data_IF_140151837678
#
_entry.id   IF_140151837678
#
_cell.length_a   1.000
_cell.length_b   1.000
_cell.length_c   1.000
_cell.angle_alpha   90.00
_cell.angle_beta   90.00
_cell.angle_gamma   90.00
#
_symmetry.space_group_name_H-M   'P 1'
#
loop_
_entity.id
_entity.type
_entity.pdbx_description
1 polymer ?
#
# COMPACT_ATOMS: atom_id res chain seq x y z
N UNK A 1 -6.06 -8.59 -15.48
CA UNK A 1 -5.30 -8.40 -13.94
C UNK A 1 -5.93 -6.68 -13.78
N UNK A 2 -6.95 -6.64 -12.85
CA UNK A 2 -6.82 -5.44 -12.36
C UNK A 2 -6.15 -4.93 -11.34
N UNK A 3 -5.33 -3.84 -11.35
CA UNK A 3 -4.77 -3.61 -9.51
C UNK A 3 -5.89 -2.20 -8.96
N UNK A 4 -5.78 -2.80 -7.71
CA UNK A 4 -7.05 -1.76 -6.92
C UNK A 4 -5.77 -0.91 -5.79
N UNK A 5 -5.81 0.34 -6.09
CA UNK A 5 -5.45 0.73 -5.13
C UNK A 5 -6.39 1.67 -3.81
N UNK A 6 -5.82 0.79 -2.24
CA UNK A 6 -6.42 1.48 -1.44
C UNK A 6 -5.20 2.41 -0.55
N UNK A 7 -5.90 3.15 0.32
CA UNK A 7 -4.99 3.98 1.32
C UNK A 7 -4.69 3.11 2.58
N UNK A 8 -3.26 3.00 2.62
CA UNK A 8 -2.51 2.30 3.69
C UNK A 8 -2.57 3.23 4.96
N UNK A 9 -2.33 2.88 6.14
CA UNK A 9 -2.00 3.57 7.33
C UNK A 9 -0.91 4.15 7.42
N UNK A 10 -0.69 5.22 7.90
CA UNK A 10 0.40 5.97 8.16
C UNK A 10 2.05 4.98 8.66
N UNK A 11 1.28 4.20 9.58
CA UNK A 11 2.27 3.70 9.91
C UNK A 11 2.72 2.12 9.25
N UNK A 12 3.67 2.43 8.58
CA UNK A 12 4.07 1.20 7.79
C UNK A 12 4.50 0.09 8.81
N UNK A 13 3.94 -1.06 7.71
CA UNK A 13 4.12 -2.56 8.72
C UNK A 13 4.87 -2.59 9.32
N UNK A 14 4.53 -2.41 11.00
CA UNK A 14 5.56 -2.67 12.24
C UNK A 14 6.54 -3.78 11.87
N UNK A 15 7.90 -3.97 11.34
CA UNK A 15 8.41 -4.96 10.56
C UNK A 15 7.98 -6.72 10.30
N UNK A 16 8.12 -7.40 9.41
CA UNK A 16 8.26 -8.87 9.66
C UNK A 16 7.94 -8.70 10.95
N UNK A 17 6.62 -9.17 12.14
CA UNK A 17 6.56 -9.68 13.47
C UNK A 17 7.91 -11.03 13.38
N UNK A 18 8.88 -10.47 13.42
CA UNK A 18 9.51 -11.87 14.09
C UNK A 18 9.49 -11.73 15.70
N UNK A 19 8.29 -12.59 15.56
CA UNK A 19 8.04 -12.96 16.70
C UNK A 19 8.38 -14.11 16.84
N UNK A 20 9.12 -14.99 17.79
CA UNK A 20 9.37 -16.56 18.06
C UNK A 20 7.94 -16.68 18.54
N UNK A 21 6.92 -17.00 17.52
CA UNK A 21 6.39 -17.76 18.00
C UNK A 21 5.98 -19.22 18.41
N UNK A 22 6.61 -19.05 19.28
CA UNK A 22 6.65 -20.79 20.17
C UNK A 22 5.28 -20.78 19.78
N UNK A 23 4.47 -21.49 19.29
CA UNK A 23 3.15 -21.64 19.47
C UNK A 23 2.74 -22.96 19.82
N UNK A 24 2.57 -23.14 21.26
CA UNK A 24 2.75 -24.59 22.09
C UNK A 24 1.19 -25.03 21.88
N UNK A 25 0.79 -24.38 20.95
CA UNK A 25 -0.69 -25.07 20.18
C UNK A 25 -1.05 -25.01 18.94
N UNK A 26 -1.60 -26.00 18.09
CA UNK A 26 -1.12 -25.76 16.68
C UNK A 26 -2.77 -25.08 15.57
N UNK A 27 -2.46 -24.28 16.45
CA UNK A 27 -3.61 -22.98 16.03
C UNK A 27 -2.69 -22.02 14.76
N UNK A 28 -3.37 -22.44 13.32
CA UNK A 28 -2.70 -21.75 12.43
C UNK A 28 -3.02 -20.27 12.64
N UNK A 29 -2.31 -18.74 12.34
CA UNK A 29 -2.94 -17.71 12.38
C UNK A 29 -4.15 -17.16 11.86
N UNK A 30 -5.25 -17.34 12.50
CA UNK A 30 -6.37 -16.46 12.16
C UNK A 30 -6.87 -15.32 11.26
N UNK A 31 -5.43 -14.62 11.15
CA UNK A 31 -5.91 -13.28 10.84
C UNK A 31 -5.00 -13.19 9.51
N UNK A 32 -5.55 -13.42 7.90
CA UNK A 32 -5.71 -12.80 7.16
C UNK A 32 -4.57 -11.10 7.22
N UNK A 33 -4.38 -10.48 6.75
CA UNK A 33 -4.24 -8.79 7.29
C UNK A 33 -5.22 -8.38 6.49
N UNK A 34 -6.20 -8.05 7.25
CA UNK A 34 -7.44 -7.46 6.77
C UNK A 34 -7.13 -6.39 6.50
N UNK A 35 -6.89 -6.33 4.66
CA UNK A 35 -6.96 -4.97 4.46
C UNK A 35 -8.46 -4.14 5.01
N UNK A 36 -8.58 -3.32 5.16
CA UNK A 36 -9.46 -2.05 6.28
C UNK A 36 -10.17 -1.80 4.68
N UNK A 37 -11.42 -2.49 4.53
CA UNK A 37 -11.57 -1.94 2.99
C UNK A 37 -12.13 -0.63 2.63
N UNK A 38 -12.37 0.12 3.79
CA UNK A 38 -12.86 1.36 3.91
C UNK A 38 -12.45 2.77 2.46
N UNK A 39 -11.43 2.14 2.47
CA UNK A 39 -10.64 3.45 1.67
C UNK A 39 -9.96 2.82 -0.14
N UNK A 40 -10.92 2.02 -0.70
CA UNK A 40 -10.61 1.82 -2.45
C UNK A 40 -10.52 3.34 -2.74
N UNK A 41 -9.44 3.89 -3.26
CA UNK A 41 -9.09 4.98 -4.21
C UNK A 41 -9.60 4.80 -5.65
N UNK A 42 -9.36 3.32 -6.23
CA UNK A 42 -9.93 2.86 -7.31
C UNK A 42 -9.01 1.71 -8.13
N UNK A 43 -9.77 1.46 -9.11
CA UNK A 43 -9.32 0.30 -9.62
C UNK A 43 -8.58 0.58 -11.17
N UNK A 44 -7.65 -0.07 -11.03
CA UNK A 44 -6.59 0.09 -12.64
C UNK A 44 -6.13 -0.72 -13.36
N UNK A 45 -6.36 -0.23 -14.68
CA UNK A 45 -5.85 -1.75 -15.52
C UNK A 45 -4.41 -2.16 -15.50
N UNK A 46 -3.32 -0.92 -14.51
CA UNK A 46 -2.04 -1.32 -14.35
C UNK A 46 -1.07 -0.59 -12.82
N UNK A 47 -0.33 -1.02 -12.49
CA UNK A 47 0.44 -0.39 -11.52
C UNK A 47 0.69 1.41 -11.88
N UNK A 48 1.11 1.23 -13.13
CA UNK A 48 1.78 2.52 -13.68
C UNK A 48 0.46 3.32 -13.33
N UNK A 49 -0.30 3.22 -13.83
CA UNK A 49 -2.15 4.05 -13.42
C UNK A 49 -2.27 4.31 -12.05
N UNK A 50 -2.18 3.26 -11.62
CA UNK A 50 -2.38 3.63 -10.17
C UNK A 50 -1.13 4.78 -9.17
N UNK A 51 -0.21 4.75 -9.83
CA UNK A 51 1.13 5.69 -9.50
C UNK A 51 0.77 6.73 -10.06
N UNK A 52 0.25 7.03 -11.20
CA UNK A 52 -0.10 8.13 -12.40
C UNK A 52 -1.63 8.84 -11.49
N UNK A 53 -2.56 8.19 -10.69
CA UNK A 53 -3.69 8.71 -10.22
C UNK A 53 -2.92 9.52 -8.79
N UNK A 54 -2.52 8.70 -8.20
CA UNK A 54 -1.43 9.12 -6.81
C UNK A 54 -0.44 10.55 -6.61
N UNK A 55 0.01 10.91 -8.16
CA UNK A 55 0.44 12.04 -8.79
C UNK A 55 -0.23 12.54 -8.63
N UNK A 56 -1.29 12.68 -10.11
CA UNK A 56 -2.29 13.54 -10.01
C UNK A 56 -2.93 13.88 -8.91
N UNK A 57 -3.42 13.29 -8.03
CA UNK A 57 -3.68 13.89 -6.57
C UNK A 57 -2.90 14.38 -5.93
N UNK A 58 -1.65 14.47 -5.68
CA UNK A 58 -1.02 15.24 -5.05
C UNK A 58 -0.46 16.43 -6.17
N UNK A 59 -0.70 16.71 -7.50
CA UNK A 59 -0.71 17.92 -8.15
C UNK A 59 -1.84 18.90 -7.89
N UNK A 60 -3.31 18.04 -7.91
CA UNK A 60 -4.24 18.46 -7.28
C UNK A 60 -4.08 19.29 -5.83
N UNK A 61 -3.40 18.87 -5.18
CA UNK A 61 -3.33 19.29 -4.15
C UNK A 61 -2.52 20.28 -3.27
N UNK A 62 -1.49 20.62 -4.83
CA UNK A 62 -0.24 21.75 -5.21
C UNK A 62 0.87 21.01 -4.27
N UNK A 63 0.83 19.50 -3.84
CA UNK A 63 1.99 19.10 -3.59
C UNK A 63 2.74 18.03 -4.98
N UNK A 64 3.74 17.75 -4.55
CA UNK A 64 4.69 17.20 -5.63
C UNK A 64 5.37 15.71 -4.99
N UNK A 65 5.33 14.83 -6.16
CA UNK A 65 5.93 13.68 -5.60
C UNK A 65 7.25 13.74 -5.48
N UNK A 66 8.07 13.29 -4.63
CA UNK A 66 9.28 13.48 -4.21
C UNK A 66 10.23 12.19 -4.46
N UNK A 67 9.23 11.37 -4.23
CA UNK A 67 10.63 9.70 -4.18
C UNK A 67 8.67 8.49 -4.39
N UNK A 68 9.01 7.75 -4.54
CA UNK A 68 8.16 6.49 -4.54
C UNK A 68 9.10 5.45 -4.39
N UNK A 69 8.75 4.56 -3.55
CA UNK A 69 9.45 3.35 -3.09
C UNK A 69 8.15 2.37 -3.19
N UNK A 70 8.00 0.96 -3.90
CA UNK A 70 8.02 0.15 -3.20
C UNK A 70 8.32 -1.22 -2.74
N UNK A 71 7.84 -2.10 -1.69
CA UNK A 71 7.88 -3.02 -1.06
C UNK A 71 8.03 -4.36 -2.09
N UNK A 72 8.26 -5.55 -2.23
CA UNK A 72 8.67 -6.38 -3.13
C UNK A 72 6.84 -7.15 -2.88
N UNK A 73 6.50 -7.15 -4.11
CA UNK A 73 5.07 -8.23 -4.43
C UNK A 73 5.28 -9.53 -3.66
N UNK A 74 4.13 -9.38 -2.74
CA UNK A 74 3.96 -10.65 -2.17
C UNK A 74 2.80 -11.45 -3.13
N UNK A 75 2.98 -12.50 -3.26
CA UNK A 75 2.68 -13.70 -4.35
C UNK A 75 1.31 -14.23 -3.54
N UNK A 76 1.44 -14.70 -2.28
CA UNK A 76 0.38 -14.97 -1.54
C UNK A 76 -0.80 -14.23 -0.93
N UNK A 77 -0.14 -13.06 -0.59
CA UNK A 77 -1.51 -12.15 -0.78
C UNK A 77 -2.37 -11.09 -1.57
N UNK A 78 -0.80 -11.58 -3.23
CA UNK A 78 -1.17 -10.23 -4.23
C UNK A 78 -0.96 -8.94 -4.12
N UNK A 79 -0.39 -8.64 -2.40
CA UNK A 79 -0.35 -7.05 -2.43
C UNK A 79 1.00 -6.66 -2.23
N UNK A 80 1.01 -5.74 -3.19
CA UNK A 80 2.44 -4.96 -2.93
C UNK A 80 1.86 -3.85 -1.94
N UNK A 81 2.79 -3.33 -1.56
CA UNK A 81 3.20 -1.89 -0.79
C UNK A 81 3.49 -0.46 -1.29
N UNK A 82 3.49 0.18 -1.70
CA UNK A 82 3.64 1.62 -2.27
C UNK A 82 3.63 2.90 -0.60
N UNK A 83 4.75 3.39 -0.72
CA UNK A 83 5.37 4.43 0.20
C UNK A 83 5.67 5.69 -1.55
N UNK A 84 5.01 6.85 -0.82
CA UNK A 84 4.94 8.10 -1.40
C UNK A 84 5.36 9.02 -0.65
N UNK A 85 6.19 9.54 -0.96
CA UNK A 85 6.90 10.83 -0.29
C UNK A 85 6.46 12.34 -1.40
N UNK A 86 5.67 12.96 -0.55
CA UNK A 86 5.08 13.78 -1.07
C UNK A 86 5.59 15.19 -0.88
N UNK A 87 6.41 16.41 -1.02
CA UNK A 87 6.42 17.55 -1.36
C UNK A 87 5.73 18.90 -1.04
N UNK A 88 5.36 19.08 -0.30
CA UNK A 88 4.49 20.10 0.24
C UNK A 88 4.94 21.75 -0.12
N UNK A 89 4.17 22.71 -0.78
CA UNK A 89 4.43 24.27 -1.18
C UNK A 89 5.48 24.92 -0.23
N UNK A 90 5.71 24.28 1.18
CA UNK A 90 6.08 25.03 2.55
C UNK A 90 7.64 24.28 2.49
N UNK A 91 7.61 23.02 1.19
CA UNK A 91 9.16 22.18 1.20
C UNK A 91 8.99 21.26 2.44
N UNK A 92 7.93 21.16 3.36
CA UNK A 92 7.91 19.89 4.62
C UNK A 92 7.09 19.20 3.64
N UNK A 93 8.14 17.60 4.11
CA UNK A 93 7.78 16.68 3.20
C UNK A 93 6.58 15.80 4.06
N UNK A 94 5.16 15.23 3.57
CA UNK A 94 4.78 14.37 4.04
C UNK A 94 5.01 12.50 3.15
N UNK A 95 5.00 11.90 4.20
CA UNK A 95 5.23 10.62 3.48
C UNK A 95 3.41 9.84 3.59
N UNK A 96 3.50 9.06 2.66
CA UNK A 96 1.72 8.36 2.65
C UNK A 96 1.91 6.74 1.99
N UNK A 97 1.33 5.93 2.57
CA UNK A 97 1.52 4.43 2.06
C UNK A 97 0.08 4.69 1.46
N UNK A 98 0.10 3.38 0.44
CA UNK A 98 -0.81 2.77 -0.28
C UNK A 98 -0.75 0.92 -0.53
N UNK A 99 -1.56 0.76 -0.80
CA UNK A 99 -1.61 -0.79 -1.07
C UNK A 99 -2.10 -1.00 -2.51
N UNK A 100 -1.06 -1.76 -3.35
CA UNK A 100 -1.46 -2.33 -4.67
C UNK A 100 -2.00 -3.77 -4.76
N UNK A 101 -3.71 -3.97 -5.18
CA UNK A 101 -3.69 -5.45 -4.58
C UNK A 101 -4.20 -5.49 -6.11
N UNK A 102 -3.62 -6.97 -6.67
CA UNK A 102 -3.89 -7.20 -7.73
C UNK A 102 -4.79 -8.35 -7.80
N UNK A 103 -6.00 -8.36 -8.78
CA UNK A 103 -7.50 -9.20 -8.85
C UNK A 103 -6.47 -10.02 -9.89
N UNK A 104 -6.33 -11.15 -10.04
CA UNK A 104 -5.70 -11.69 -11.34
C UNK A 104 -7.30 -12.40 -11.75
N UNK A 105 -7.96 -12.71 -11.28
CA UNK A 105 -9.50 -13.43 -11.42
C UNK A 105 -9.63 -14.92 -11.31
N UNK A 106 -9.80 -15.46 -10.71
CA UNK A 106 -10.00 -17.02 -10.40
C UNK A 106 -11.09 -17.51 -11.22
#
# INVERSE_FOLDING_TARGET
MIVELYTAPDSSPSAPVDLPISNTAGELPEQEPTLDPGNLLGSFDSRDEAINFVQNQAAAQQQEVADTQSAPFNAYTHVEWLTVTLKNADQSTQTTNYYLVTDEGY
#
